data_IF_083185198986
#
_entry.id   IF_083185198986
#
_cell.length_a   1.000
_cell.length_b   1.000
_cell.length_c   1.000
_cell.angle_alpha   90.00
_cell.angle_beta   90.00
_cell.angle_gamma   90.00
#
_symmetry.space_group_name_H-M   'P 1'
#
loop_
_entity.id
_entity.type
_entity.pdbx_description
1 polymer ?
#
# COMPACT_ATOMS: atom_id res chain seq x y z
N UNK A 1 -16.61 25.02 15.46
CA UNK A 1 -16.63 23.78 16.55
C UNK A 1 -17.43 22.84 16.30
N UNK A 2 -18.10 22.01 15.22
CA UNK A 2 -18.49 21.88 14.67
C UNK A 2 -18.16 19.47 13.96
N UNK A 3 -18.53 18.43 14.65
CA UNK A 3 -18.64 16.96 14.35
C UNK A 3 -17.60 16.31 14.26
N UNK A 4 -16.48 16.56 14.69
CA UNK A 4 -15.11 15.54 15.03
C UNK A 4 -15.26 14.37 15.48
N UNK A 5 -16.11 13.83 15.89
CA UNK A 5 -16.42 12.70 16.76
C UNK A 5 -17.07 11.54 15.39
N UNK A 6 -17.58 11.89 14.50
CA UNK A 6 -18.49 11.15 13.30
C UNK A 6 -17.13 10.76 12.38
N UNK A 7 -16.51 11.52 11.94
CA UNK A 7 -15.25 11.18 11.52
C UNK A 7 -13.88 10.31 11.67
N UNK A 8 -13.90 10.42 13.02
CA UNK A 8 -13.14 9.64 14.22
C UNK A 8 -13.44 7.85 14.14
N UNK A 9 -15.07 7.29 13.85
CA UNK A 9 -15.71 6.34 14.08
C UNK A 9 -15.00 5.86 12.76
N UNK A 10 -15.59 6.59 11.63
CA UNK A 10 -15.30 6.14 10.39
C UNK A 10 -14.03 5.72 9.70
N UNK A 11 -13.43 6.68 9.91
CA UNK A 11 -11.60 6.32 10.21
C UNK A 11 -10.80 4.76 11.11
N UNK A 12 -12.04 4.82 12.12
CA UNK A 12 -11.46 3.73 12.75
C UNK A 12 -12.15 2.66 12.48
N UNK A 13 -13.61 2.46 11.84
CA UNK A 13 -14.14 1.29 11.59
C UNK A 13 -13.08 0.75 9.80
N UNK A 14 -12.71 1.66 8.98
CA UNK A 14 -12.20 1.55 7.78
C UNK A 14 -10.56 0.89 8.22
N UNK A 15 -10.41 1.46 9.18
CA UNK A 15 -8.64 0.21 10.05
C UNK A 15 -9.13 -0.78 10.10
N UNK A 16 -9.88 -1.27 11.37
CA UNK A 16 -10.36 -2.01 11.45
C UNK A 16 -11.03 -3.04 10.68
N UNK A 17 -11.41 -2.69 9.56
CA UNK A 17 -12.10 -3.50 8.07
C UNK A 17 -10.57 -3.75 7.46
N UNK A 18 -9.43 -2.85 7.23
CA UNK A 18 -8.46 -2.88 6.47
C UNK A 18 -7.69 -3.76 6.99
N UNK A 19 -7.41 -4.03 8.68
CA UNK A 19 -6.61 -4.60 9.15
C UNK A 19 -7.14 -6.03 9.27
N UNK A 20 -8.36 -6.13 9.44
CA UNK A 20 -9.12 -7.80 9.06
C UNK A 20 -8.78 -8.19 8.40
N UNK A 21 -8.79 -7.55 6.79
CA UNK A 21 -8.02 -8.20 5.58
C UNK A 21 -6.49 -8.47 5.71
N UNK A 22 -6.01 -7.94 6.86
CA UNK A 22 -4.43 -8.44 6.79
C UNK A 22 -4.42 -10.07 7.03
N UNK A 23 -5.41 -9.64 8.51
CA UNK A 23 -5.34 -10.91 9.45
C UNK A 23 -5.59 -12.25 8.94
N UNK A 24 -6.17 -12.53 7.66
CA UNK A 24 -6.87 -14.05 6.81
C UNK A 24 -5.67 -13.47 5.53
N UNK A 25 -4.88 -12.69 5.47
CA UNK A 25 -3.65 -12.80 4.16
C UNK A 25 -3.23 -14.44 4.10
N UNK A 26 -3.07 -15.11 2.95
CA UNK A 26 -2.09 -15.99 2.69
C UNK A 26 -0.34 -15.42 2.65
N UNK A 27 0.30 -16.30 2.62
CA UNK A 27 2.04 -15.93 2.79
C UNK A 27 2.16 -15.41 1.11
N UNK A 28 1.72 -15.87 -0.02
CA UNK A 28 1.72 -14.99 -0.58
C UNK A 28 1.20 -13.51 -0.97
N UNK A 29 -0.03 -13.29 -0.50
CA UNK A 29 -0.80 -11.90 -0.42
C UNK A 29 0.14 -11.14 0.19
N UNK A 30 0.84 -11.10 1.42
CA UNK A 30 1.69 -10.80 2.39
C UNK A 30 2.90 -10.46 1.65
N UNK A 31 3.73 -11.32 1.10
CA UNK A 31 4.68 -10.63 0.03
C UNK A 31 4.33 -10.17 -0.85
N UNK A 32 3.29 -10.25 -1.86
CA UNK A 32 2.84 -8.81 -2.92
C UNK A 32 2.46 -7.88 -2.25
N UNK A 33 1.52 -7.35 -0.79
CA UNK A 33 1.56 -6.21 -0.18
C UNK A 33 2.69 -5.99 0.35
N UNK A 34 3.65 -6.59 0.84
CA UNK A 34 4.73 -5.74 1.40
C UNK A 34 6.20 -5.54 0.01
N UNK A 35 6.26 -6.57 -1.28
CA UNK A 35 6.44 -5.89 -1.97
C UNK A 35 6.17 -5.09 -3.03
N UNK A 36 4.54 -4.86 -2.81
CA UNK A 36 4.12 -3.40 -3.12
C UNK A 36 4.22 -1.89 -2.58
N UNK A 37 4.19 -2.31 -1.49
CA UNK A 37 4.59 -1.29 -0.45
C UNK A 37 6.04 -1.19 -0.64
N UNK A 38 6.78 -1.91 -0.77
CA UNK A 38 8.75 -1.42 -0.87
C UNK A 38 8.76 -0.67 -2.02
N UNK A 39 7.90 -1.49 -3.35
CA UNK A 39 8.29 -1.27 -4.77
C UNK A 39 7.54 0.22 -4.92
N UNK A 40 6.15 0.67 -4.45
CA UNK A 40 5.91 2.68 -4.34
C UNK A 40 6.71 2.67 -3.73
N UNK A 41 7.26 2.83 -2.76
CA UNK A 41 8.47 4.02 -1.91
C UNK A 41 9.59 3.93 -2.69
N UNK A 42 10.29 2.99 -2.84
CA UNK A 42 11.48 3.38 -3.74
C UNK A 42 11.18 3.85 -5.31
N UNK A 43 10.04 3.40 -5.94
CA UNK A 43 9.76 4.15 -7.60
C UNK A 43 9.17 5.77 -6.85
N UNK A 44 8.30 5.55 -5.84
CA UNK A 44 8.40 7.51 -5.16
C UNK A 44 9.41 8.10 -4.77
N UNK A 45 10.36 7.77 -4.38
CA UNK A 45 12.05 7.90 -4.22
C UNK A 45 12.76 7.95 -5.11
N UNK A 46 12.52 7.48 -6.00
CA UNK A 46 13.46 7.81 -7.32
C UNK A 46 12.48 8.29 -8.67
N UNK A 47 11.40 8.56 -8.43
CA UNK A 47 10.63 9.98 -9.20
C UNK A 47 11.01 10.98 -8.49
N UNK A 48 10.73 11.20 -6.95
CA UNK A 48 11.59 12.19 -6.66
C UNK A 48 12.06 13.14 -6.84
N UNK A 49 13.55 12.09 -6.85
CA UNK A 49 15.12 12.77 -7.13
C UNK A 49 15.06 12.73 -8.33
N UNK A 50 14.50 12.00 -9.77
CA UNK A 50 14.28 12.09 -11.28
C UNK A 50 13.53 13.58 -11.16
N UNK A 51 13.13 14.70 -10.36
CA UNK A 51 12.24 15.78 -11.53
C UNK A 51 10.74 14.92 -11.55
N UNK A 52 10.41 13.50 -12.12
CA UNK A 52 9.07 13.09 -12.23
C UNK A 52 8.24 13.07 -11.50
N UNK A 53 7.03 12.32 -12.01
CA UNK A 53 5.45 12.65 -11.25
C UNK A 53 5.92 11.46 -10.18
N UNK A 54 5.92 11.37 -8.99
CA UNK A 54 6.32 10.93 -7.49
C UNK A 54 5.24 9.74 -7.46
N UNK A 55 3.60 10.02 -7.87
CA UNK A 55 2.62 9.16 -8.06
C UNK A 55 2.45 8.00 -9.28
N UNK A 56 3.14 8.42 -10.13
CA UNK A 56 3.86 7.82 -11.47
C UNK A 56 4.92 6.68 -11.15
N UNK A 57 5.65 7.55 -10.36
CA UNK A 57 6.49 6.24 -9.98
C UNK A 57 6.46 5.29 -8.88
N UNK A 58 5.83 5.72 -7.60
CA UNK A 58 5.10 4.66 -6.77
C UNK A 58 4.31 4.32 -7.73
N UNK A 59 3.15 4.29 -8.73
CA UNK A 59 2.35 2.97 -9.14
C UNK A 59 3.33 2.07 -10.06
N UNK A 60 3.93 2.27 -10.68
CA UNK A 60 4.54 1.37 -11.79
C UNK A 60 5.47 0.81 -10.16
N UNK A 61 6.23 1.65 -9.42
CA UNK A 61 6.82 0.67 -8.44
C UNK A 61 6.02 -0.48 -7.38
N UNK A 62 4.68 0.27 -6.82
CA UNK A 62 3.40 -0.47 -6.54
C UNK A 62 3.15 -1.61 -7.00
N UNK A 63 2.70 -1.65 -8.39
CA UNK A 63 2.43 -2.03 -9.63
C UNK A 63 3.35 -3.61 -9.85
N UNK A 64 4.17 -3.29 -9.91
CA UNK A 64 5.98 -3.86 -10.43
C UNK A 64 6.52 -5.28 -9.26
N UNK A 65 6.20 -4.23 -7.61
CA UNK A 65 6.44 -4.64 -6.39
C UNK A 65 5.34 -5.78 -5.58
N UNK A 66 4.38 -5.51 -6.53
CA UNK A 66 3.50 -6.48 -5.89
C UNK A 66 3.10 -7.64 -6.80
N UNK A 67 3.62 -7.29 -8.35
CA UNK A 67 3.37 -8.66 -8.66
C UNK A 67 4.23 -9.29 -8.81
N UNK A 68 5.68 -9.03 -8.50
CA UNK A 68 7.13 -9.53 -7.95
C UNK A 68 6.79 -10.20 -6.81
N UNK A 69 6.50 -9.87 -5.68
CA UNK A 69 5.75 -10.59 -4.54
C UNK A 69 4.98 -11.57 -4.54
N UNK A 70 3.86 -10.98 -5.59
CA UNK A 70 2.75 -12.62 -5.38
C UNK A 70 3.39 -13.39 -6.76
N UNK A 71 4.55 -13.50 -7.30
CA UNK A 71 5.01 -14.32 -8.18
C UNK A 71 6.31 -14.74 -7.09
N UNK A 72 6.66 -14.63 -6.36
CA UNK A 72 7.35 -15.55 -5.27
C UNK A 72 7.37 -15.64 -4.21
N UNK A 73 6.00 -15.59 -4.01
CA UNK A 73 5.45 -15.94 -2.91
C UNK A 73 4.22 -17.70 -3.13
N UNK A 74 4.37 -18.13 -4.24
CA UNK A 74 3.96 -19.27 -4.46
C UNK A 74 5.08 -20.53 -4.15
#
# INVERSE_FOLDING_TARGET
MTNRPLTSVTAALVLAFALSGCANMTNTQQRALSGGAIGAAGGAAVAAIAGGGLVTGALIGAGGGAAIGALTGK
#
